data_IF_192896996218
#
_entry.id   IF_192896996218
#
_cell.length_a   1.000
_cell.length_b   1.000
_cell.length_c   1.000
_cell.angle_alpha   90.00
_cell.angle_beta   90.00
_cell.angle_gamma   90.00
#
_symmetry.space_group_name_H-M   'P 1'
#
loop_
_entity.id
_entity.type
_entity.pdbx_description
1 polymer ?
#
# COMPACT_ATOMS: atom_id res chain seq x y z
N UNK A 1 -18.82 12.44 -1.15
CA UNK A 1 -17.39 11.64 -1.45
C UNK A 1 -16.45 11.17 -0.60
N UNK A 2 -15.86 9.80 -0.14
CA UNK A 2 -14.93 10.58 0.61
C UNK A 2 -13.13 10.68 -0.09
N UNK A 3 -12.87 11.90 0.51
CA UNK A 3 -11.39 11.90 -0.10
C UNK A 3 -10.82 11.22 -0.36
N UNK A 4 -10.66 10.37 -1.20
CA UNK A 4 -9.64 9.22 -1.68
C UNK A 4 -7.88 9.91 -0.62
N UNK A 5 -7.48 9.83 0.56
CA UNK A 5 -6.78 10.12 0.94
C UNK A 5 -5.02 9.63 0.36
N UNK A 6 -4.57 10.40 -0.35
CA UNK A 6 -2.89 10.04 -0.94
C UNK A 6 -2.45 8.83 0.15
N UNK A 7 -1.88 8.05 -0.35
CA UNK A 7 -0.76 6.98 0.23
C UNK A 7 0.12 7.83 0.49
N UNK A 8 0.87 7.79 1.73
CA UNK A 8 2.17 8.59 2.11
C UNK A 8 3.11 7.11 2.17
N UNK A 9 4.49 7.68 1.85
CA UNK A 9 5.68 6.39 2.36
C UNK A 9 5.70 6.26 3.48
N UNK A 10 6.06 4.88 4.22
CA UNK A 10 5.65 4.30 5.66
C UNK A 10 4.66 4.64 6.13
N UNK A 11 3.60 4.50 5.44
CA UNK A 11 1.83 4.61 5.92
C UNK A 11 1.78 2.98 5.77
N UNK A 12 1.06 2.39 6.84
CA UNK A 12 0.18 0.82 6.79
C UNK A 12 -0.90 0.74 5.83
N UNK A 13 -0.55 -0.23 5.59
CA UNK A 13 -2.39 -0.93 4.69
C UNK A 13 -2.69 -1.75 4.73
N UNK A 14 -3.93 -2.11 4.80
CA UNK A 14 -4.24 -3.77 4.64
C UNK A 14 -4.82 -4.21 3.06
N UNK A 15 -3.68 -5.00 2.72
CA UNK A 15 -4.32 -5.15 0.93
C UNK A 15 -5.37 -6.21 0.68
N UNK A 16 -6.41 -5.73 -0.20
CA UNK A 16 -7.47 -6.38 -0.56
C UNK A 16 -7.35 -7.32 -1.61
N UNK A 17 -6.47 -7.19 -2.65
CA UNK A 17 -5.99 -7.94 -3.50
C UNK A 17 -4.73 -7.55 -4.12
N UNK A 18 -3.90 -8.20 -4.89
CA UNK A 18 -4.31 -10.50 -5.14
C UNK A 18 -4.84 -10.94 -4.30
N UNK A 19 -5.21 -12.13 -4.50
CA UNK A 19 -5.32 -13.18 -3.39
C UNK A 19 -4.27 -13.72 -2.59
N UNK A 20 -3.29 -13.88 -3.20
CA UNK A 20 -2.31 -14.35 -2.75
C UNK A 20 -1.55 -13.56 -1.06
N UNK A 21 -2.25 -12.04 -1.24
CA UNK A 21 -1.65 -11.22 -0.36
C UNK A 21 -3.03 -10.70 0.29
N UNK A 22 -4.06 -10.64 -0.37
CA UNK A 22 -5.44 -10.31 0.15
C UNK A 22 -5.33 -10.75 2.14
N UNK A 23 -5.50 -9.27 2.75
CA UNK A 23 -6.32 -9.64 4.53
C UNK A 23 -4.44 -9.09 4.67
N UNK A 24 -3.56 -9.30 4.01
CA UNK A 24 -1.91 -8.93 4.89
C UNK A 24 -1.66 -7.23 5.28
N UNK A 25 -1.05 -7.02 5.95
CA UNK A 25 -0.31 -5.59 6.27
C UNK A 25 0.29 -5.84 5.05
N UNK A 26 0.84 -4.33 5.09
CA UNK A 26 1.92 -3.98 4.05
C UNK A 26 1.88 -2.14 4.30
N UNK A 27 3.48 -1.89 4.18
CA UNK A 27 3.92 -0.44 4.15
C UNK A 27 4.27 -0.02 2.90
N UNK A 28 3.60 0.89 2.65
CA UNK A 28 3.84 2.15 1.19
C UNK A 28 5.53 2.43 1.39
N UNK A 29 5.56 1.84 0.09
CA UNK A 29 7.51 1.88 -0.47
C UNK A 29 7.36 3.42 -1.32
N UNK A 30 5.85 3.93 -2.30
CA UNK A 30 6.27 5.44 -2.82
C UNK A 30 5.49 4.91 -4.17
N UNK A 31 5.50 5.90 -4.90
CA UNK A 31 4.25 5.52 -6.32
C UNK A 31 5.04 5.05 -7.11
N UNK A 32 4.58 3.67 -8.41
CA UNK A 32 4.97 3.20 -9.19
C UNK A 32 5.53 4.33 -10.49
N UNK A 33 7.08 4.29 -11.00
CA UNK A 33 6.86 5.35 -11.57
C UNK A 33 7.41 4.51 -13.09
N UNK A 34 7.33 5.15 -14.23
CA UNK A 34 7.88 4.56 -15.67
C UNK A 34 9.28 5.14 -15.46
N UNK A 35 10.39 4.35 -16.63
CA UNK A 35 11.25 4.94 -16.54
C UNK A 35 12.07 6.96 -17.02
N UNK A 36 10.57 7.05 -17.76
CA UNK A 36 11.11 8.54 -17.40
C UNK A 36 10.16 9.57 -16.43
N UNK A 37 9.86 8.75 -15.57
CA UNK A 37 10.01 9.41 -14.09
C UNK A 37 8.23 9.89 -14.16
N UNK A 38 7.50 9.26 -15.00
CA UNK A 38 5.89 9.53 -14.62
C UNK A 38 5.03 8.88 -13.47
N UNK A 39 4.12 9.23 -13.43
CA UNK A 39 3.76 7.66 -12.46
C UNK A 39 2.67 7.08 -12.98
N UNK A 40 2.60 5.92 -12.75
CA UNK A 40 1.42 4.68 -13.31
C UNK A 40 0.38 4.94 -12.44
N UNK A 41 0.29 5.70 -11.38
CA UNK A 41 -1.17 5.95 -10.59
C UNK A 41 -1.30 4.13 -10.04
N UNK A 42 0.03 3.45 -9.86
CA UNK A 42 0.00 2.44 -8.85
C UNK A 42 0.89 2.73 -7.86
N UNK A 43 0.88 1.91 -6.68
CA UNK A 43 1.30 2.47 -5.84
C UNK A 43 2.40 0.84 -5.39
N UNK A 44 3.65 0.72 -5.11
CA UNK A 44 4.80 -0.14 -4.28
C UNK A 44 4.21 -0.41 -2.94
N UNK A 45 4.03 -1.73 -2.22
CA UNK A 45 3.78 -1.94 -1.15
C UNK A 45 4.55 -3.12 -0.75
N UNK A 46 5.37 -3.11 0.34
CA UNK A 46 5.84 -4.40 0.98
C UNK A 46 4.82 -4.89 2.07
N UNK A 47 4.55 -6.33 1.72
CA UNK A 47 3.73 -6.65 2.50
C UNK A 47 4.89 -7.76 3.82
N UNK A 48 4.17 -7.34 4.75
CA UNK A 48 4.48 -8.06 5.89
C UNK A 48 4.26 -9.87 5.81
N UNK A 49 5.07 -10.57 5.29
CA UNK A 49 5.36 -11.55 4.90
C UNK A 49 6.19 -12.51 6.40
N UNK A 50 6.33 -13.45 6.73
CA UNK A 50 7.06 -14.14 7.56
C UNK A 50 8.02 -15.01 7.23
N UNK A 51 7.76 -15.54 5.69
CA UNK A 51 8.48 -16.27 4.85
C UNK A 51 9.60 -15.82 4.06
N UNK A 52 8.68 -14.60 3.03
CA UNK A 52 9.45 -13.45 2.21
C UNK A 52 8.93 -12.61 2.28
N UNK A 53 9.66 -11.47 1.35
CA UNK A 53 10.41 -10.44 1.06
C UNK A 53 9.14 -10.20 -0.36
N UNK A 54 7.83 -9.42 -0.51
CA UNK A 54 7.28 -9.63 -1.29
C UNK A 54 7.14 -7.95 -1.63
N UNK A 55 7.03 -7.57 -2.81
CA UNK A 55 6.52 -6.12 -2.82
C UNK A 55 5.46 -6.20 -4.24
N UNK A 56 4.81 -5.57 -4.24
CA UNK A 56 3.27 -5.85 -4.93
C UNK A 56 3.55 -4.23 -5.74
N UNK A 57 2.97 -4.13 -7.16
CA UNK A 57 2.17 -2.96 -7.56
C UNK A 57 0.92 -2.73 -7.30
N UNK A 58 0.08 -2.01 -6.59
CA UNK A 58 -1.41 -2.52 -6.46
C UNK A 58 -1.83 -0.68 -7.00
N UNK A 59 -3.08 -0.67 -7.91
CA UNK A 59 -4.15 0.40 -8.22
C UNK A 59 -4.49 0.63 -6.69
N UNK A 60 -4.29 2.34 -6.45
CA UNK A 60 -5.14 2.31 -5.31
C UNK A 60 -6.53 1.83 -4.57
N UNK A 61 -7.09 1.11 -5.35
CA UNK A 61 -8.46 0.73 -4.71
C UNK A 61 -8.37 -0.72 -4.65
N UNK A 62 -7.08 -1.29 -4.89
CA UNK A 62 -6.60 -3.13 -4.19
C UNK A 62 -5.92 -2.60 -3.00
N UNK A 63 -5.91 -2.01 -1.64
CA UNK A 63 -5.46 -1.77 -0.79
C UNK A 63 -6.61 -0.41 -0.37
N UNK A 64 -6.26 -0.70 1.39
CA UNK A 64 -6.70 1.06 2.64
C UNK A 64 -5.74 1.31 3.27
N UNK A 65 -5.75 2.37 3.49
CA UNK A 65 -4.86 3.22 4.33
C UNK A 65 -5.21 2.87 5.48
N UNK A 66 -4.19 2.66 6.68
CA UNK A 66 -4.61 2.76 7.92
C UNK A 66 -3.54 3.94 8.14
N UNK A 67 -5.33 4.37 9.67
CA UNK A 67 -5.26 5.26 9.88
C UNK A 67 -3.92 5.30 11.47
N UNK A 68 -2.89 6.02 11.62
CA UNK A 68 -2.40 6.12 12.60
C UNK A 68 -3.37 6.46 14.19
N UNK A 69 -4.79 6.94 14.24
CA UNK A 69 -5.75 7.38 15.37
C UNK A 69 -6.04 6.26 16.06
N UNK A 70 -4.90 5.38 16.75
CA UNK A 70 -4.56 4.63 18.10
C UNK A 70 -3.49 4.58 18.84
N UNK A 71 -3.12 5.33 19.49
CA UNK A 71 -2.56 5.28 21.02
C UNK A 71 -1.89 6.50 21.25
N UNK A 72 -2.93 7.04 22.13
CA UNK A 72 -2.83 7.86 23.12
C UNK A 72 -3.76 7.38 24.22
N UNK A 73 -3.01 6.54 24.65
CA UNK A 73 -3.90 6.43 26.45
C UNK A 73 -2.84 6.58 27.19
#
# INVERSE_FOLDING_TARGET
>A
MLKSRQPLVTQKVIVLHPAYVAGKLGVVCGEELLSNGRPTGRWLIQVDCTSERIIVSLPRDEFELLNQDAEQV
#
